data_IF_372012293774
#
_entry.id   IF_372012293774
#
_cell.length_a   1.000
_cell.length_b   1.000
_cell.length_c   1.000
_cell.angle_alpha   90.00
_cell.angle_beta   90.00
_cell.angle_gamma   90.00
#
_symmetry.space_group_name_H-M   'P 1'
#
loop_
_entity.id
_entity.type
_entity.pdbx_description
1 polymer ?
#
# COMPACT_ATOMS: atom_id res chain seq x y z
N UNK A 1 51.68 4.09 -29.75
CA UNK A 1 50.44 4.65 -30.04
C UNK A 1 49.26 4.29 -29.26
N UNK A 2 48.86 5.03 -27.99
CA UNK A 2 47.52 4.12 -27.53
C UNK A 2 46.26 4.62 -28.05
N UNK A 3 45.73 3.93 -28.38
CA UNK A 3 44.05 3.32 -28.56
C UNK A 3 43.51 4.37 -27.21
N UNK A 4 42.64 5.45 -27.10
CA UNK A 4 41.55 5.63 -26.00
C UNK A 4 40.33 4.72 -25.86
N UNK A 5 40.46 4.38 -24.77
CA UNK A 5 39.70 3.79 -24.18
C UNK A 5 38.17 4.22 -23.80
N UNK A 6 36.79 3.85 -24.33
CA UNK A 6 35.82 3.86 -24.06
C UNK A 6 35.16 2.51 -24.12
N UNK A 7 34.15 2.93 -23.13
CA UNK A 7 33.47 1.76 -22.17
C UNK A 7 33.88 0.81 -21.25
N UNK A 8 34.10 1.96 -20.42
CA UNK A 8 33.90 1.52 -18.65
C UNK A 8 32.71 2.02 -17.94
N UNK A 9 31.36 2.30 -18.10
CA UNK A 9 30.23 3.37 -17.79
C UNK A 9 28.73 1.93 -17.91
N UNK A 10 29.20 0.87 -18.53
CA UNK A 10 27.28 0.22 -18.85
C UNK A 10 27.31 -1.11 -18.09
N UNK A 11 28.54 -1.56 -18.04
CA UNK A 11 28.44 -2.45 -16.82
C UNK A 11 27.55 -3.38 -15.77
N UNK A 12 26.74 -2.35 -15.14
CA UNK A 12 25.39 -2.45 -14.22
C UNK A 12 24.07 -2.06 -14.52
N UNK A 13 23.78 -1.96 -15.62
CA UNK A 13 22.53 -1.87 -15.69
C UNK A 13 21.64 -3.20 -15.44
N UNK A 14 21.37 -3.45 -14.64
CA UNK A 14 20.63 -5.19 -14.20
C UNK A 14 19.50 -4.46 -14.96
N UNK A 15 19.35 -5.25 -16.40
CA UNK A 15 18.02 -5.10 -16.79
C UNK A 15 17.62 -6.24 -16.45
N UNK A 16 17.23 -6.28 -15.07
CA UNK A 16 16.27 -8.14 -14.51
C UNK A 16 15.32 -7.47 -13.41
N UNK A 17 14.37 -8.08 -13.52
CA UNK A 17 13.44 -7.77 -12.52
C UNK A 17 14.35 -8.80 -11.32
N UNK A 18 14.97 -8.53 -10.69
CA UNK A 18 15.33 -9.21 -9.43
C UNK A 18 14.61 -9.48 -8.46
N UNK A 19 15.23 -10.97 -8.25
CA UNK A 19 13.97 -10.89 -6.97
C UNK A 19 14.81 -10.64 -5.66
N UNK A 20 14.76 -9.74 -4.91
CA UNK A 20 15.47 -9.63 -3.66
C UNK A 20 14.47 -10.40 -2.38
N UNK A 21 15.95 -11.24 -1.93
CA UNK A 21 15.84 -12.13 -1.21
C UNK A 21 15.31 -11.40 -0.11
N UNK A 22 13.99 -11.77 0.71
CA UNK A 22 13.96 -11.64 2.02
C UNK A 22 13.94 -12.41 3.28
N UNK A 23 14.37 -12.24 4.26
CA UNK A 23 14.11 -13.78 5.21
C UNK A 23 13.00 -14.46 5.47
N UNK A 24 13.07 -15.80 5.63
CA UNK A 24 11.94 -16.40 6.01
C UNK A 24 11.60 -16.86 7.51
N UNK A 25 10.42 -16.61 8.27
CA UNK A 25 9.11 -15.91 7.47
C UNK A 25 9.28 -14.73 7.47
N UNK A 26 8.51 -14.02 6.39
CA UNK A 26 8.14 -12.88 6.25
C UNK A 26 8.26 -12.11 7.34
N UNK A 27 7.84 -10.73 7.71
CA UNK A 27 7.60 -9.81 8.99
C UNK A 27 6.32 -10.05 8.57
N UNK A 28 5.43 -10.69 9.80
CA UNK A 28 3.64 -10.30 10.03
C UNK A 28 3.35 -10.39 10.95
N UNK A 29 2.18 -9.27 10.83
CA UNK A 29 1.37 -8.53 11.95
C UNK A 29 -0.04 -8.92 11.75
N UNK A 30 -1.02 -9.16 12.89
CA UNK A 30 -2.16 -9.55 12.77
C UNK A 30 -3.18 -9.12 14.00
N UNK A 31 -4.18 -8.44 14.09
CA UNK A 31 -4.89 -8.24 14.85
C UNK A 31 -6.15 -8.35 14.52
N UNK A 32 -7.36 -8.49 15.04
CA UNK A 32 -8.64 -8.36 15.47
C UNK A 32 -9.33 -7.49 16.06
N UNK A 33 -10.51 -6.91 15.16
CA UNK A 33 -11.39 -6.00 16.22
C UNK A 33 -12.50 -5.78 15.59
N UNK A 34 -13.45 -4.80 16.08
CA UNK A 34 -14.82 -4.81 15.53
C UNK A 34 -14.81 -3.65 14.79
N UNK A 35 -15.32 -3.16 13.44
CA UNK A 35 -15.50 -2.04 12.87
C UNK A 35 -17.15 -1.89 12.80
N UNK A 36 -17.75 -1.07 13.05
CA UNK A 36 -19.22 -1.16 13.03
C UNK A 36 -20.03 -1.97 13.49
N UNK A 37 -19.51 -2.65 14.98
CA UNK A 37 -19.73 -3.93 15.41
C UNK A 37 -19.81 -5.39 14.54
N UNK A 38 -18.87 -5.09 13.16
CA UNK A 38 -18.51 -6.47 12.79
C UNK A 38 -17.46 -6.96 13.11
N UNK A 39 -16.98 -8.76 13.23
CA UNK A 39 -15.77 -8.70 13.24
C UNK A 39 -15.23 -8.72 12.41
N UNK A 40 -13.77 -8.00 12.22
CA UNK A 40 -12.70 -7.83 11.51
C UNK A 40 -11.55 -7.83 11.66
N UNK A 41 -10.61 -9.08 10.75
CA UNK A 41 -9.55 -9.57 10.91
C UNK A 41 -8.30 -8.21 9.71
N UNK A 42 -7.63 -8.35 10.61
CA UNK A 42 -6.37 -7.66 9.60
C UNK A 42 -4.91 -8.09 9.78
N UNK A 43 -4.70 -8.17 8.91
CA UNK A 43 -3.24 -8.79 8.73
C UNK A 43 -2.24 -7.82 7.47
N UNK A 44 -0.87 -7.70 7.88
CA UNK A 44 -0.10 -7.52 7.67
C UNK A 44 1.24 -8.13 6.85
N UNK A 45 1.80 -8.50 6.12
CA UNK A 45 3.01 -9.68 5.61
C UNK A 45 4.14 -8.02 4.74
N UNK A 46 4.86 -8.23 5.42
CA UNK A 46 6.12 -7.22 4.59
C UNK A 46 6.99 -8.32 3.81
N UNK A 47 6.84 -7.92 2.37
CA UNK A 47 7.81 -8.70 1.39
C UNK A 47 8.82 -7.67 1.08
N UNK A 48 10.27 -7.85 0.39
CA UNK A 48 11.26 -7.15 -0.05
C UNK A 48 9.76 -6.16 -1.12
N UNK A 49 9.85 -6.58 -2.47
CA UNK A 49 8.80 -5.74 -3.35
C UNK A 49 7.91 -4.90 -3.08
N UNK A 50 7.08 -5.54 -2.07
CA UNK A 50 5.22 -5.16 -1.69
C UNK A 50 5.17 -5.56 -0.05
N UNK A 51 4.10 -4.79 0.37
CA UNK A 51 3.23 -4.46 1.50
C UNK A 51 1.81 -5.60 1.56
N UNK A 52 1.78 -7.11 1.62
CA UNK A 52 0.26 -7.29 1.71
C UNK A 52 -0.28 -6.87 2.81
N UNK A 53 -1.71 -6.21 2.77
CA UNK A 53 -2.35 -5.95 3.51
C UNK A 53 -3.84 -6.55 3.73
N UNK A 54 -4.46 -7.60 4.27
CA UNK A 54 -5.73 -7.95 4.26
C UNK A 54 -6.52 -7.30 5.15
N UNK A 55 -7.97 -7.24 4.66
CA UNK A 55 -8.88 -7.05 5.93
C UNK A 55 -9.60 -7.76 5.12
N UNK A 56 -10.55 -8.58 6.45
CA UNK A 56 -11.36 -9.68 6.23
C UNK A 56 -12.54 -8.85 7.43
N UNK A 57 -14.15 -9.56 6.62
CA UNK A 57 -15.36 -9.57 7.23
C UNK A 57 -15.81 -11.09 7.52
N UNK A 58 -16.32 -12.04 8.61
CA UNK A 58 -17.07 -13.07 7.55
C UNK A 58 -15.98 -14.26 7.12
N UNK A 59 -14.48 -13.86 6.74
CA UNK A 59 -13.78 -14.59 6.23
C UNK A 59 -13.46 -14.35 4.58
N UNK A 60 -14.25 -13.38 4.12
CA UNK A 60 -14.13 -12.85 2.89
C UNK A 60 -13.14 -12.35 2.50
N UNK A 61 -12.49 -12.57 1.29
CA UNK A 61 -11.55 -11.96 0.57
C UNK A 61 -11.59 -11.04 -0.91
N UNK A 62 -12.42 -10.61 -1.10
CA UNK A 62 -13.48 -10.04 -2.39
C UNK A 62 -13.09 -9.39 -3.87
N UNK A 63 -12.11 -7.92 -3.18
CA UNK A 63 -11.48 -7.43 -3.84
C UNK A 63 -10.14 -7.04 -3.81
N UNK A 64 -8.78 -6.40 -5.04
CA UNK A 64 -8.00 -6.43 -4.61
C UNK A 64 -6.94 -5.15 -4.74
N UNK A 65 -7.08 -4.54 -4.32
CA UNK A 65 -6.16 -3.09 -4.93
C UNK A 65 -4.57 -2.89 -4.86
N UNK A 66 -3.93 -2.71 -5.37
CA UNK A 66 -2.54 -2.24 -5.32
C UNK A 66 -2.48 -0.61 -5.29
N UNK A 67 -1.32 -0.08 -5.16
CA UNK A 67 -0.87 1.29 -4.68
C UNK A 67 0.41 1.33 -4.76
N UNK A 68 1.00 1.95 -5.40
CA UNK A 68 2.46 2.04 -5.69
C UNK A 68 2.85 2.86 -4.68
N UNK A 69 3.68 3.01 -3.31
CA UNK A 69 4.19 4.20 -2.76
C UNK A 69 5.46 5.13 -3.93
N UNK A 70 6.14 4.52 -4.34
CA UNK A 70 7.13 5.24 -5.43
C UNK A 70 6.60 6.38 -6.43
N UNK A 71 6.70 7.73 -6.57
CA UNK A 71 5.96 7.95 -7.57
C UNK A 71 6.42 7.93 -8.91
N UNK A 72 5.38 7.72 -9.86
CA UNK A 72 5.65 7.25 -11.16
C UNK A 72 6.48 8.95 -11.88
N UNK A 73 6.68 9.56 -11.03
CA UNK A 73 7.48 10.80 -11.50
C UNK A 73 9.05 11.45 -11.03
N UNK A 74 9.34 11.41 -10.57
CA UNK A 74 10.70 11.78 -9.95
C UNK A 74 11.24 12.85 -9.64
N UNK A 75 10.56 13.94 -10.24
CA UNK A 75 10.49 15.30 -10.05
C UNK A 75 9.35 15.67 -9.04
N UNK A 76 8.47 14.53 -8.63
CA UNK A 76 7.40 14.69 -7.56
C UNK A 76 7.61 14.64 -6.19
N UNK A 77 8.70 14.34 -5.17
CA UNK A 77 9.51 14.29 -4.49
C UNK A 77 9.59 15.79 -3.54
N UNK A 78 9.89 16.74 -4.70
CA UNK A 78 10.54 18.10 -4.33
C UNK A 78 8.75 18.69 -3.89
N UNK A 79 7.57 18.11 -3.50
CA UNK A 79 6.59 19.14 -3.43
C UNK A 79 6.16 18.46 -2.42
N UNK A 80 6.25 17.72 -1.81
CA UNK A 80 5.59 16.81 -1.07
C UNK A 80 6.76 17.67 0.78
N UNK A 81 6.74 19.13 0.79
CA UNK A 81 6.87 19.24 2.04
C UNK A 81 6.28 19.04 3.25
N UNK A 82 6.72 18.43 4.43
CA UNK A 82 6.41 17.74 5.19
C UNK A 82 4.95 19.06 6.04
N UNK A 83 4.24 19.28 5.84
CA UNK A 83 2.82 19.80 6.08
C UNK A 83 3.11 19.17 7.67
N UNK A 84 3.07 20.54 8.48
CA UNK A 84 3.49 20.45 10.01
C UNK A 84 2.30 20.34 10.76
N UNK A 85 1.62 19.54 10.35
CA UNK A 85 -0.21 19.31 10.84
C UNK A 85 0.07 18.00 9.85
N UNK A 86 -1.18 17.22 11.02
CA UNK A 86 -2.29 15.95 11.64
C UNK A 86 -3.30 15.81 9.95
N UNK A 87 -2.43 16.28 8.76
CA UNK A 87 -3.62 16.15 7.96
C UNK A 87 -3.98 14.85 7.39
N UNK A 88 -5.07 14.73 7.55
CA UNK A 88 -5.26 13.28 6.92
C UNK A 88 -5.60 12.84 5.77
N UNK A 89 -4.78 14.00 4.83
CA UNK A 89 -5.40 13.57 3.49
C UNK A 89 -4.07 12.73 2.85
N UNK A 90 -5.06 12.15 1.71
CA UNK A 90 -4.13 11.02 1.03
C UNK A 90 -3.13 11.86 0.20
N UNK A 91 -1.73 11.45 0.17
CA UNK A 91 -0.90 11.36 -0.98
C UNK A 91 -1.49 11.58 -2.03
N UNK A 92 -1.33 12.82 -2.83
CA UNK A 92 -1.72 13.02 -4.16
C UNK A 92 -0.85 12.38 -5.57
N UNK A 93 0.32 11.56 -5.48
CA UNK A 93 0.70 10.89 -6.44
C UNK A 93 0.58 9.44 -6.27
N UNK A 94 -0.61 9.02 -5.11
CA UNK A 94 -0.83 7.67 -5.20
C UNK A 94 -2.07 7.26 -6.25
N UNK A 95 -1.63 6.68 -7.00
CA UNK A 95 -2.31 5.93 -8.20
C UNK A 95 -2.88 4.40 -7.74
N UNK A 96 -4.30 4.33 -6.95
CA UNK A 96 -5.31 3.26 -6.45
C UNK A 96 -4.95 2.45 -8.01
N UNK A 97 -4.96 1.13 -8.30
CA UNK A 97 -5.43 0.18 -8.81
C UNK A 97 -6.25 -1.15 -8.49
N UNK A 98 -7.61 -1.57 -9.16
CA UNK A 98 -8.19 -2.70 -8.96
C UNK A 98 -7.30 -3.80 -9.39
N UNK A 99 -7.22 -4.51 -9.11
CA UNK A 99 -6.55 -6.15 -9.53
C UNK A 99 -7.37 -6.95 -9.67
N UNK A 100 -8.83 -7.57 -8.50
CA UNK A 100 -9.41 -8.01 -9.39
C UNK A 100 -10.59 -7.26 -8.22
N UNK A 101 -12.24 -8.10 -8.34
CA UNK A 101 -13.33 -7.64 -7.46
C UNK A 101 -13.82 -6.67 -7.47
N UNK A 102 -13.83 -5.86 -8.51
CA UNK A 102 -14.49 -4.44 -8.56
C UNK A 102 -15.99 -5.02 -8.68
N UNK A 103 -16.46 -5.18 -7.69
CA UNK A 103 -17.93 -5.44 -7.42
C UNK A 103 -19.17 -3.96 -7.68
N UNK A 104 -18.69 -3.42 -8.99
CA UNK A 104 -19.01 -1.91 -8.76
C UNK A 104 -18.75 -0.70 -8.91
N UNK A 105 -19.12 0.49 -9.05
CA UNK A 105 -18.25 1.44 -9.11
C UNK A 105 -18.41 1.83 -7.89
N UNK A 106 -19.36 2.00 -7.11
CA UNK A 106 -19.13 2.30 -5.82
C UNK A 106 -18.20 1.61 -4.95
N UNK A 107 -17.92 0.32 -5.08
CA UNK A 107 -16.91 -0.62 -4.04
C UNK A 107 -15.93 -0.30 -4.67
N UNK A 108 -15.46 -0.25 -6.14
CA UNK A 108 -14.23 0.49 -6.42
C UNK A 108 -14.13 1.73 -5.86
N UNK A 109 -14.80 2.62 -5.71
CA UNK A 109 -14.37 3.71 -5.32
C UNK A 109 -14.21 4.24 -3.57
N UNK A 110 -14.75 3.25 -3.12
CA UNK A 110 -14.35 3.11 -1.74
C UNK A 110 -13.36 2.00 -1.43
N UNK A 111 -12.69 0.97 -2.11
CA UNK A 111 -12.13 0.46 -1.90
C UNK A 111 -10.22 0.58 -2.49
N UNK A 112 -10.71 2.23 -3.39
CA UNK A 112 -9.53 2.52 -3.57
C UNK A 112 -9.30 3.80 -2.37
N UNK A 113 -10.24 4.69 -1.90
CA UNK A 113 -10.33 5.40 -0.98
C UNK A 113 -9.81 5.17 0.25
N UNK A 114 -9.88 3.60 0.65
CA UNK A 114 -9.15 3.33 1.66
C UNK A 114 -7.65 2.62 1.27
N UNK A 115 -7.51 2.42 -0.16
CA UNK A 115 -5.94 1.72 -0.18
C UNK A 115 -5.45 2.91 -0.36
N UNK A 116 -5.86 3.66 -0.85
CA UNK A 116 -4.85 5.25 -0.68
C UNK A 116 -4.04 5.76 0.49
N UNK A 117 -5.53 5.97 1.86
CA UNK A 117 -5.49 6.24 2.90
C UNK A 117 -4.48 5.58 3.87
N UNK A 118 -4.54 3.81 2.85
CA UNK A 118 -3.25 3.18 4.01
C UNK A 118 -2.03 3.03 3.51
N UNK A 119 -1.98 2.96 2.75
CA UNK A 119 -0.63 3.17 1.51
C UNK A 119 -0.12 4.94 2.01
N UNK A 120 -1.10 6.16 1.91
CA UNK A 120 -0.66 7.19 2.73
C UNK A 120 0.19 7.13 4.26
N UNK A 121 -0.48 6.25 5.17
CA UNK A 121 0.15 6.20 6.63
C UNK A 121 1.02 5.50 6.38
N UNK A 122 1.22 5.18 5.52
CA UNK A 122 3.06 3.26 5.27
C UNK A 122 3.87 4.50 4.88
N UNK A 123 3.49 5.55 4.11
CA UNK A 123 4.72 6.25 3.86
C UNK A 123 4.83 7.73 4.40
N UNK A 124 3.95 8.30 4.99
CA UNK A 124 4.13 9.45 6.12
C UNK A 124 4.76 8.77 7.04
N UNK A 125 4.47 7.32 7.52
CA UNK A 125 5.25 6.37 8.72
C UNK A 125 7.06 6.50 8.23
N UNK A 126 6.82 5.59 7.11
CA UNK A 126 8.43 5.71 6.72
C UNK A 126 8.51 6.13 5.08
N UNK A 127 9.06 7.19 4.86
CA UNK A 127 9.07 7.67 3.33
C UNK A 127 9.83 7.04 2.85
N UNK A 128 10.75 6.28 3.29
CA UNK A 128 12.25 5.75 2.11
C UNK A 128 11.11 4.56 1.65
N UNK A 129 10.09 4.24 2.16
CA UNK A 129 9.68 3.36 1.33
C UNK A 129 8.77 2.98 -0.07
N UNK A 130 9.55 2.58 -0.61
CA UNK A 130 9.03 2.92 -2.80
C UNK A 130 8.20 1.12 -3.08
N UNK A 131 8.05 0.61 -2.20
CA UNK A 131 7.07 -1.01 -1.91
C UNK A 131 5.80 -0.69 -2.79
N UNK A 132 5.07 -1.61 -3.32
CA UNK A 132 4.28 -1.47 -3.56
C UNK A 132 2.90 -1.81 -2.54
N UNK A 133 2.10 -1.12 -2.17
CA UNK A 133 1.12 -1.76 -0.88
C UNK A 133 -0.32 -2.48 -1.62
N UNK A 134 -0.36 -3.23 -1.56
CA UNK A 134 -1.40 -4.41 -2.23
C UNK A 134 -2.51 -4.66 -0.44
N UNK A 135 -3.40 -4.22 -0.87
CA UNK A 135 -4.57 -4.15 0.07
C UNK A 135 -5.54 -5.09 -0.30
N UNK A 136 -6.13 -6.31 0.09
CA UNK A 136 -6.88 -7.05 -0.21
C UNK A 136 -8.42 -7.05 1.18
N UNK A 137 -9.82 -6.58 0.34
CA UNK A 137 -10.81 -6.21 1.17
C UNK A 137 -12.09 -7.32 1.15
N UNK A 138 -12.03 -8.00 2.53
CA UNK A 138 -13.75 -8.31 2.79
C UNK A 138 -14.83 -8.15 3.17
N UNK A 139 -15.34 -7.32 2.78
CA UNK A 139 -16.18 -6.44 3.38
C UNK A 139 -17.82 -7.15 2.73
N UNK A 140 -18.84 -7.84 3.32
CA UNK A 140 -19.63 -8.28 3.10
C UNK A 140 -20.77 -6.90 2.45
N UNK A 141 -20.55 -5.88 3.16
CA UNK A 141 -21.36 -4.39 3.06
C UNK A 141 -20.61 -3.52 2.39
N UNK A 142 -20.32 -2.31 1.78
CA UNK A 142 -19.74 -1.38 1.84
C UNK A 142 -20.32 0.05 2.72
N UNK A 143 -19.87 -0.22 4.24
CA UNK A 143 -20.36 0.89 5.14
C UNK A 143 -19.25 2.06 4.48
N UNK A 144 -20.31 2.97 4.35
CA UNK A 144 -19.44 4.67 3.89
C UNK A 144 -20.02 5.27 5.22
N UNK A 145 -20.63 5.19 6.26
CA UNK A 145 -20.19 5.94 7.72
C UNK A 145 -18.69 6.21 8.11
N UNK A 146 -18.63 7.28 8.55
CA UNK A 146 -18.14 8.20 8.72
C UNK A 146 -16.62 7.37 9.83
N UNK A 147 -17.80 6.53 10.92
CA UNK A 147 -17.14 6.35 11.75
C UNK A 147 -16.49 4.45 11.36
N UNK A 148 -17.37 3.98 10.74
CA UNK A 148 -16.64 2.41 9.94
C UNK A 148 -15.45 2.88 9.47
N UNK A 149 -15.29 3.56 8.97
CA UNK A 149 -13.97 4.29 8.23
C UNK A 149 -13.03 4.45 9.03
N UNK A 150 -13.02 5.34 9.90
CA UNK A 150 -11.67 5.38 11.20
C UNK A 150 -11.75 4.37 12.00
N UNK A 151 -12.42 3.39 12.15
CA UNK A 151 -12.97 2.23 13.21
C UNK A 151 -11.39 1.37 12.26
N UNK A 152 -12.12 1.27 11.04
CA UNK A 152 -10.84 0.45 10.52
C UNK A 152 -9.89 0.80 10.34
N UNK A 153 -9.46 2.57 9.91
CA UNK A 153 -8.22 2.94 9.67
C UNK A 153 -7.20 2.34 11.21
N UNK A 154 -7.64 2.26 12.83
CA UNK A 154 -7.60 2.27 13.50
C UNK A 154 -6.82 1.06 13.57
N UNK A 155 -7.51 -0.07 13.32
CA UNK A 155 -7.29 -1.11 13.07
C UNK A 155 -6.35 -1.53 12.45
N UNK A 156 -5.86 -1.26 11.02
CA UNK A 156 -5.06 -0.99 10.51
C UNK A 156 -3.77 -0.50 11.14
N UNK A 157 -3.84 0.82 11.85
CA UNK A 157 -2.47 0.94 12.10
C UNK A 157 -2.03 0.28 13.17
N UNK A 158 -2.75 -0.76 13.90
CA UNK A 158 -2.10 -1.79 14.65
C UNK A 158 -1.51 -3.18 14.05
N UNK A 159 -1.41 -2.97 12.52
CA UNK A 159 -0.58 -3.80 12.15
C UNK A 159 0.73 -3.16 10.78
N UNK A 160 0.38 -2.38 10.61
CA UNK A 160 1.42 -1.40 9.86
C UNK A 160 2.76 -1.23 10.82
#
# INVERSE_FOLDING_TARGET
MSVPGISRGLENVDIGGGVDSSPFPAKSKYHAGLVSGIGTDVSSIYFSDKILITISQEGRLSQWVQVPLSSASPTSFDTALPSDGEDMLPLGHLTPKTLLGAGGEQRETIGHLYATHIASLIATRNPEDTRTVVVGFGLPKIDVGRDAFFDMLELVQKVI
#
